data_IF_229846577158
#
_entry.id   IF_229846577158
#
_cell.length_a   1.000
_cell.length_b   1.000
_cell.length_c   1.000
_cell.angle_alpha   90.00
_cell.angle_beta   90.00
_cell.angle_gamma   90.00
#
_symmetry.space_group_name_H-M   'P 1'
#
loop_
_entity.id
_entity.type
_entity.pdbx_description
1 polymer ?
#
# COMPACT_ATOMS: atom_id res chain seq x y z
N UNK A 1 -23.59 -31.57 -14.19
CA UNK A 1 -21.84 -31.75 -13.96
C UNK A 1 -21.74 -30.60 -12.91
N UNK A 2 -21.83 -30.41 -11.93
CA UNK A 2 -21.92 -29.43 -10.92
C UNK A 2 -20.44 -28.92 -10.82
N UNK A 3 -20.45 -27.36 -11.62
CA UNK A 3 -19.24 -26.36 -11.97
C UNK A 3 -18.94 -25.83 -10.28
N UNK A 4 -17.70 -26.64 -9.62
CA UNK A 4 -16.99 -26.34 -8.40
C UNK A 4 -16.39 -25.04 -9.09
N UNK A 5 -16.81 -24.00 -9.38
CA UNK A 5 -15.67 -22.32 -9.60
C UNK A 5 -14.90 -22.01 -8.12
N UNK A 6 -14.11 -22.83 -7.89
CA UNK A 6 -13.05 -22.67 -6.86
C UNK A 6 -12.37 -21.51 -7.36
N UNK A 7 -12.76 -20.50 -6.01
CA UNK A 7 -12.08 -19.30 -6.63
C UNK A 7 -10.57 -19.52 -7.01
N UNK A 8 -9.86 -18.95 -7.93
CA UNK A 8 -8.49 -19.09 -8.44
C UNK A 8 -8.01 -17.83 -7.70
N UNK A 9 -6.60 -17.97 -7.30
CA UNK A 9 -6.18 -17.19 -6.16
C UNK A 9 -4.97 -16.44 -6.73
N UNK A 10 -5.07 -15.17 -7.97
CA UNK A 10 -3.73 -15.10 -8.90
C UNK A 10 -3.24 -13.99 -8.26
N UNK A 11 -2.18 -14.23 -8.16
CA UNK A 11 -1.38 -12.80 -8.15
C UNK A 11 -1.07 -11.64 -8.95
N UNK A 12 -1.24 -10.66 -7.98
CA UNK A 12 -1.09 -9.64 -8.16
C UNK A 12 -0.06 -8.99 -9.48
N UNK A 13 1.29 -9.69 -8.91
CA UNK A 13 2.57 -9.12 -9.00
C UNK A 13 3.58 -9.96 -9.99
N UNK A 14 2.82 -11.40 -10.57
CA UNK A 14 2.81 -11.74 -11.75
C UNK A 14 2.01 -12.58 -12.01
N UNK A 15 1.94 -13.47 -13.12
CA UNK A 15 0.95 -14.07 -14.11
C UNK A 15 0.68 -15.60 -13.39
N UNK A 16 1.06 -15.74 -11.97
CA UNK A 16 0.85 -17.10 -11.66
C UNK A 16 -0.47 -17.19 -10.84
N UNK A 17 -1.21 -18.36 -11.29
CA UNK A 17 -2.10 -18.63 -10.18
C UNK A 17 -2.45 -20.38 -9.61
N UNK A 18 -2.71 -19.78 -8.46
CA UNK A 18 -3.04 -20.95 -6.98
C UNK A 18 -4.43 -21.25 -7.01
N UNK A 19 -4.36 -22.51 -6.50
CA UNK A 19 -5.54 -23.59 -6.21
C UNK A 19 -6.15 -23.21 -4.29
N UNK A 20 -5.36 -22.44 -3.83
CA UNK A 20 -5.48 -21.99 -2.42
C UNK A 20 -5.16 -20.90 -2.29
N UNK A 21 -5.45 -19.95 -1.18
CA UNK A 21 -5.28 -18.98 -0.48
C UNK A 21 -3.57 -19.13 0.25
N UNK A 22 -3.63 -20.25 0.91
CA UNK A 22 -2.16 -20.60 1.56
C UNK A 22 -0.93 -20.33 0.65
N UNK A 23 -1.23 -21.14 -0.49
CA UNK A 23 -0.30 -21.38 -1.96
C UNK A 23 0.10 -19.94 -2.29
N UNK A 24 -0.91 -19.02 -2.49
CA UNK A 24 -0.89 -17.53 -3.01
C UNK A 24 0.00 -16.89 -1.81
N UNK A 25 -0.39 -17.05 -0.26
CA UNK A 25 0.46 -16.21 0.50
C UNK A 25 1.85 -17.10 0.77
N UNK A 26 2.43 -18.15 0.53
CA UNK A 26 3.92 -18.85 0.62
C UNK A 26 4.71 -18.44 -0.60
N UNK A 27 3.79 -18.10 -2.40
CA UNK A 27 4.34 -17.22 -2.92
C UNK A 27 4.96 -16.40 -2.66
N UNK A 28 3.99 -15.46 -2.26
CA UNK A 28 3.81 -13.86 -1.99
C UNK A 28 5.14 -13.93 -0.76
N UNK A 29 5.07 -14.71 0.29
CA UNK A 29 6.50 -14.39 1.17
C UNK A 29 7.38 -14.52 0.75
N UNK A 30 7.68 -15.78 -0.29
CA UNK A 30 9.25 -16.09 -0.83
C UNK A 30 9.39 -15.82 -1.87
N UNK A 31 9.11 -15.32 -2.80
CA UNK A 31 8.71 -14.54 -4.58
C UNK A 31 8.59 -13.55 -4.59
N UNK A 32 7.71 -13.14 -3.81
CA UNK A 32 7.34 -11.01 -3.68
C UNK A 32 7.74 -11.01 -2.10
N UNK A 33 9.01 -10.84 -1.63
CA UNK A 33 9.65 -10.76 -0.62
C UNK A 33 8.44 -8.81 -0.05
N UNK A 34 8.36 -9.02 1.05
CA UNK A 34 7.54 -7.93 2.09
C UNK A 34 7.61 -6.50 1.25
N UNK A 35 8.76 -6.19 1.27
CA UNK A 35 9.41 -4.83 0.55
C UNK A 35 8.81 -4.68 -0.85
N UNK A 36 8.51 -5.58 -1.83
CA UNK A 36 8.52 -5.43 -3.30
C UNK A 36 6.54 -5.46 -3.35
N UNK A 37 6.33 -5.78 -2.68
CA UNK A 37 4.53 -6.18 -1.89
C UNK A 37 4.24 -4.48 -1.23
N UNK A 38 4.85 -3.65 -0.64
CA UNK A 38 5.15 -2.47 0.30
C UNK A 38 4.64 -1.44 -0.92
N UNK A 39 6.03 -1.48 -1.50
CA UNK A 39 6.53 -0.36 -2.70
C UNK A 39 5.47 -0.44 -3.90
N UNK A 40 5.04 -1.46 -4.18
CA UNK A 40 3.65 -1.23 -4.99
C UNK A 40 2.36 -0.66 -4.04
N UNK A 41 2.48 -1.59 -3.71
CA UNK A 41 1.19 -1.14 -2.25
C UNK A 41 1.18 0.40 -2.14
N UNK A 42 2.61 1.07 -1.73
CA UNK A 42 2.93 2.45 -1.80
C UNK A 42 2.25 3.21 -2.89
N UNK A 43 3.03 2.72 -4.06
CA UNK A 43 3.16 3.61 -5.43
C UNK A 43 1.27 3.52 -6.11
N UNK A 44 1.21 2.65 -5.56
CA UNK A 44 -0.55 2.54 -6.07
C UNK A 44 -1.41 4.03 -5.16
N UNK A 45 -1.57 3.59 -3.70
CA UNK A 45 -1.72 4.49 -3.06
C UNK A 45 -1.60 5.91 -2.72
N UNK A 46 -0.30 6.52 -3.32
CA UNK A 46 0.08 7.64 -3.63
C UNK A 46 -0.26 8.11 -4.79
N UNK A 47 -0.36 7.10 -5.86
CA UNK A 47 -1.48 7.26 -7.33
C UNK A 47 -2.72 8.03 -7.26
N UNK A 48 -3.13 7.18 -6.07
CA UNK A 48 -4.66 6.92 -5.73
C UNK A 48 -4.84 8.46 -5.26
N UNK A 49 -3.91 8.72 -4.12
CA UNK A 49 -4.35 10.10 -3.50
C UNK A 49 -4.19 11.47 -4.17
N UNK A 50 -3.14 11.15 -5.11
CA UNK A 50 -3.15 12.57 -6.33
C UNK A 50 -4.36 12.42 -7.57
N UNK A 51 -4.97 11.44 -7.42
CA UNK A 51 -6.32 11.54 -8.39
C UNK A 51 -7.56 12.14 -7.22
N UNK A 52 -7.29 12.65 -6.07
CA UNK A 52 -8.11 13.35 -5.41
C UNK A 52 -8.02 14.80 -5.72
N UNK A 53 -8.63 15.90 -6.85
CA UNK A 53 -8.77 16.95 -6.51
C UNK A 53 -9.63 17.51 -5.40
N UNK A 54 -9.95 17.26 -4.00
CA UNK A 54 -10.76 17.73 -3.06
C UNK A 54 -10.05 19.27 -2.70
N UNK A 55 -10.35 19.95 -3.18
CA UNK A 55 -10.19 21.46 -2.60
C UNK A 55 -10.94 21.12 -1.19
N UNK A 56 -10.12 21.22 -0.14
CA UNK A 56 -11.25 21.69 0.66
C UNK A 56 -10.22 21.86 2.29
N UNK A 57 -9.66 22.24 2.99
CA UNK A 57 -9.63 22.84 4.72
C UNK A 57 -7.81 22.26 4.90
N UNK A 58 -7.14 22.96 4.92
CA UNK A 58 -6.17 23.43 6.03
C UNK A 58 -6.74 22.12 7.60
N UNK A 59 -5.60 22.06 7.63
CA UNK A 59 -5.28 21.88 8.57
C UNK A 59 -4.05 21.04 9.10
N UNK A 60 -2.87 22.69 9.28
CA UNK A 60 -1.85 22.74 9.54
C UNK A 60 -1.76 21.80 10.94
N UNK A 61 -0.85 21.03 10.74
CA UNK A 61 0.32 20.67 11.80
C UNK A 61 1.33 20.05 11.14
N UNK A 62 2.06 21.73 11.08
CA UNK A 62 3.65 21.49 11.09
C UNK A 62 4.17 21.47 12.69
N UNK A 63 4.94 20.46 12.97
CA UNK A 63 6.55 20.11 13.63
C UNK A 63 6.45 20.89 14.36
N UNK A 64 6.77 20.07 15.76
CA UNK A 64 7.50 20.02 16.78
C UNK A 64 8.86 19.96 16.11
N UNK A 65 9.21 21.16 16.35
CA UNK A 65 11.04 21.01 17.11
C UNK A 65 11.60 22.63 17.33
N UNK A 66 12.50 22.00 18.38
CA UNK A 66 12.99 23.28 19.41
C UNK A 66 13.98 24.43 18.47
N UNK A 67 13.79 25.83 19.35
CA UNK A 67 15.07 26.65 19.15
C UNK A 67 15.49 27.85 20.52
N UNK A 68 15.03 27.95 21.19
CA UNK A 68 15.66 29.06 22.14
C UNK A 68 15.58 30.50 21.61
N UNK A 69 16.56 31.08 22.08
CA UNK A 69 15.91 32.28 23.45
C UNK A 69 15.94 34.06 22.74
N UNK A 70 15.40 35.27 22.95
CA UNK A 70 15.20 36.57 23.26
C UNK A 70 15.63 37.07 21.79
N UNK A 71 14.76 38.46 21.58
CA UNK A 71 15.65 39.98 22.32
C UNK A 71 14.70 40.92 22.97
N UNK A 72 14.80 42.11 23.49
CA UNK A 72 14.61 42.89 24.38
C UNK A 72 13.44 44.15 23.38
N UNK A 73 13.03 44.61 24.54
CA UNK A 73 12.76 45.89 24.10
C UNK A 73 12.13 46.25 26.19
#
# INVERSE_FOLDING_TARGET
>A
MSSHMDPRHNCPLCADTYETESDLRVHLEVEHRKSELAAELVSLYERERDRDPVAEGHLSTQELEEGTPTPSA
#
